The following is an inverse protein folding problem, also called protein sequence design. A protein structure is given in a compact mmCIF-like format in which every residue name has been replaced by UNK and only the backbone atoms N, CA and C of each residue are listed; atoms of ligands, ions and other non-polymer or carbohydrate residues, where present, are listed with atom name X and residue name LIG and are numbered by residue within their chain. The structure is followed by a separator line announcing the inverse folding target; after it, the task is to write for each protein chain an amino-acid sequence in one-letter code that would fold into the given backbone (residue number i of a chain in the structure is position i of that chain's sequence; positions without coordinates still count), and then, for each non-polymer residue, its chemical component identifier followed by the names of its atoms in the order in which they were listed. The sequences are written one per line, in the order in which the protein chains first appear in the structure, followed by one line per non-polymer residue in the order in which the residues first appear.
data_IF_304002424768
#
_entry.id   IF_304002424768
#
_cell.length_a   1.000
_cell.length_b   1.000
_cell.length_c   1.000
_cell.angle_alpha   90.00
_cell.angle_beta   90.00
_cell.angle_gamma   90.00
#
_symmetry.space_group_name_H-M   'P 1'
#
loop_
_entity.id
_entity.type
_entity.pdbx_description
1 polymer ?
#
# COMPACT_ATOMS: atom_id res chain seq x y z
N UNK A 1 -30.91 39.69 5.40
CA UNK A 1 -29.03 39.62 5.54
C UNK A 1 -28.13 40.70 5.17
N UNK A 2 -27.59 41.26 6.23
CA UNK A 2 -26.83 42.00 6.07
C UNK A 2 -25.51 41.85 5.28
N UNK A 3 -25.03 42.70 4.80
CA UNK A 3 -23.54 42.65 4.46
C UNK A 3 -22.33 42.00 4.83
N UNK A 4 -22.35 42.19 6.06
CA UNK A 4 -21.31 41.73 7.05
C UNK A 4 -21.28 39.89 7.37
N UNK A 5 -22.66 39.50 7.12
CA UNK A 5 -22.27 37.72 6.83
C UNK A 5 -22.51 37.41 5.62
N UNK A 6 -22.40 37.95 4.50
CA UNK A 6 -21.70 37.56 3.31
C UNK A 6 -20.20 37.99 3.25
N UNK A 7 -19.56 38.70 3.86
CA UNK A 7 -18.31 39.27 3.59
C UNK A 7 -17.46 37.94 5.00
N UNK A 8 -18.39 38.04 5.77
CA UNK A 8 -18.04 36.90 6.79
C UNK A 8 -17.76 35.30 5.89
N UNK A 9 -18.71 34.91 5.24
CA UNK A 9 -18.74 33.37 4.76
C UNK A 9 -17.87 33.52 3.58
N UNK A 10 -17.60 34.80 2.87
CA UNK A 10 -16.20 34.52 2.21
C UNK A 10 -14.92 34.69 2.77
N UNK A 11 -14.34 35.21 3.68
CA UNK A 11 -13.14 34.97 4.30
C UNK A 11 -13.81 33.51 5.39
N UNK A 12 -14.36 33.21 5.41
CA UNK A 12 -13.92 31.72 6.18
C UNK A 12 -13.90 30.95 4.87
N UNK A 13 -14.45 30.82 4.22
CA UNK A 13 -14.04 29.54 2.26
C UNK A 13 -12.62 30.15 1.97
N UNK A 14 -12.42 31.04 2.08
CA UNK A 14 -10.90 31.52 1.97
C UNK A 14 -9.90 30.80 2.63
N UNK A 15 -10.10 31.12 3.83
CA UNK A 15 -9.36 30.31 5.00
C UNK A 15 -8.96 28.75 4.78
N UNK A 16 -10.26 28.29 4.45
CA UNK A 16 -10.59 26.71 4.19
C UNK A 16 -9.61 26.38 3.06
N UNK A 17 -9.82 27.12 1.98
CA UNK A 17 -8.93 27.27 0.13
C UNK A 17 -7.67 27.42 0.89
N UNK A 18 -7.02 28.59 1.52
CA UNK A 18 -5.87 28.31 1.63
C UNK A 18 -4.76 27.38 2.59
N UNK A 19 -6.11 27.23 3.42
CA UNK A 19 -5.21 26.00 4.30
C UNK A 19 -5.03 24.17 3.66
N UNK A 20 -6.27 24.40 2.81
CA UNK A 20 -6.27 23.45 1.70
C UNK A 20 -5.38 23.22 0.95
N UNK A 21 -4.41 24.30 0.18
CA UNK A 21 -3.37 24.32 -0.52
C UNK A 21 -2.18 24.45 -0.08
N UNK A 22 -2.19 25.04 1.70
CA UNK A 22 -1.03 24.67 2.06
C UNK A 22 -0.88 23.19 2.16
N UNK A 23 -1.91 22.70 2.52
CA UNK A 23 -1.31 21.00 2.97
C UNK A 23 -0.95 20.14 1.75
N UNK A 24 -1.48 20.76 0.74
CA UNK A 24 -1.21 20.51 -0.74
C UNK A 24 0.06 20.54 -1.15
N UNK A 25 0.68 21.87 -0.65
CA UNK A 25 1.87 21.75 -1.08
C UNK A 25 2.93 21.54 -0.02
N UNK A 26 2.70 21.51 0.97
CA UNK A 26 3.23 20.79 2.03
C UNK A 26 3.59 19.60 1.72
N UNK A 27 2.61 18.32 1.40
CA UNK A 27 2.55 17.12 0.88
C UNK A 27 3.18 17.05 -0.20
N UNK A 28 3.27 17.89 -1.08
CA UNK A 28 4.34 18.06 -2.42
C UNK A 28 5.79 17.96 -2.12
N UNK A 29 6.11 18.33 -1.29
CA UNK A 29 7.87 18.86 -0.77
C UNK A 29 8.33 17.74 0.22
N UNK A 30 7.15 16.86 1.04
CA UNK A 30 7.52 15.56 1.84
C UNK A 30 8.04 14.31 1.30
N UNK A 31 8.78 13.77 1.54
CA UNK A 31 9.03 12.52 1.29
C UNK A 31 8.17 11.52 1.80
N UNK A 32 7.46 10.98 0.42
CA UNK A 32 6.48 9.93 0.81
C UNK A 32 7.37 8.96 0.70
N UNK A 33 6.70 7.57 1.60
CA UNK A 33 7.65 6.33 2.02
C UNK A 33 6.18 5.13 1.74
N UNK A 34 6.59 4.58 0.81
CA UNK A 34 5.26 3.43 0.28
C UNK A 34 6.26 1.95 0.77
N UNK A 35 5.12 1.08 0.55
CA UNK A 35 5.41 -0.33 1.35
C UNK A 35 6.45 -0.99 0.43
N UNK A 36 7.10 -1.00 -0.83
CA UNK A 36 8.29 -0.78 -1.67
C UNK A 36 8.97 -0.44 -1.20
N UNK A 37 9.24 0.93 -1.18
CA UNK A 37 10.69 1.41 -0.17
C UNK A 37 10.83 0.59 1.01
N UNK A 38 10.12 0.50 1.87
CA UNK A 38 10.22 0.11 2.93
C UNK A 38 11.00 -1.06 2.95
N UNK A 39 10.25 -2.10 1.82
CA UNK A 39 10.78 -3.54 1.62
C UNK A 39 12.20 -2.99 0.59
N UNK A 40 12.15 -2.34 0.30
CA UNK A 40 13.94 -2.61 -0.46
C UNK A 40 14.79 -1.96 0.68
N UNK A 41 14.54 -0.88 1.99
CA UNK A 41 15.59 -0.82 2.40
C UNK A 41 15.69 -1.96 3.52
N UNK A 42 14.51 -2.58 3.73
CA UNK A 42 14.54 -3.98 4.45
C UNK A 42 15.75 -5.06 3.91
N UNK A 43 15.29 -5.52 2.49
CA UNK A 43 16.25 -6.38 1.67
C UNK A 43 17.80 -5.32 2.01
N UNK A 44 17.87 -4.83 1.74
CA UNK A 44 19.25 -4.08 2.07
C UNK A 44 19.85 -4.27 3.14
N UNK A 45 19.50 -3.74 4.37
CA UNK A 45 20.25 -4.12 5.87
C UNK A 45 20.03 -5.62 5.77
N UNK A 46 19.06 -6.72 5.71
CA UNK A 46 19.22 -7.97 5.39
C UNK A 46 20.45 -8.75 5.12
N UNK A 47 20.91 -7.98 3.84
CA UNK A 47 21.98 -7.97 2.58
C UNK A 47 23.41 -7.71 3.58
N UNK A 48 23.53 -6.50 3.94
CA UNK A 48 24.63 -5.83 4.77
C UNK A 48 24.59 -6.62 6.37
N UNK A 49 23.31 -6.81 6.77
CA UNK A 49 23.87 -8.21 7.87
C UNK A 49 23.94 -9.66 7.67
N UNK A 50 23.48 -9.92 6.63
CA UNK A 50 24.15 -11.48 6.07
C UNK A 50 23.97 -11.89 4.53
N UNK A 51 25.21 -11.48 4.54
CA UNK A 51 25.59 -11.85 2.88
C UNK A 51 26.37 -12.44 1.92
N UNK A 52 25.92 -13.58 3.19
CA UNK A 52 26.01 -15.26 2.59
C UNK A 52 24.31 -15.75 2.25
N UNK A 53 23.44 -15.24 3.30
CA UNK A 53 22.27 -15.59 2.85
C UNK A 53 21.60 -15.36 1.35
N UNK A 54 22.02 -16.68 0.43
CA UNK A 54 21.33 -15.88 -0.86
C UNK A 54 19.66 -16.30 -0.86
N UNK A 55 18.99 -15.02 -0.65
CA UNK A 55 17.51 -14.56 -0.77
C UNK A 55 16.93 -15.44 -2.15
N UNK A 56 16.37 -16.59 -2.10
CA UNK A 56 15.71 -17.34 -2.69
C UNK A 56 14.57 -16.35 -3.41
N UNK A 57 13.94 -16.07 -4.01
CA UNK A 57 12.84 -15.60 -4.07
C UNK A 57 12.10 -16.63 -4.90
N UNK A 58 11.39 -17.05 -3.97
CA UNK A 58 10.62 -18.66 -4.01
C UNK A 58 9.28 -18.26 -4.67
N UNK A 59 9.09 -17.46 -5.99
CA UNK A 59 8.32 -17.17 -6.78
C UNK A 59 8.62 -17.91 -8.34
N UNK A 60 7.98 -18.89 -8.64
CA UNK A 60 8.10 -18.72 -9.96
C UNK A 60 7.23 -17.65 -10.52
N UNK A 61 8.09 -17.57 -12.11
CA UNK A 61 7.52 -16.51 -13.09
C UNK A 61 5.54 -16.69 -13.16
N UNK A 62 5.06 -17.92 -13.43
CA UNK A 62 4.18 -17.80 -13.16
C UNK A 62 3.43 -18.17 -11.84
N UNK A 63 3.70 -18.16 -10.79
CA UNK A 63 3.03 -17.65 -9.45
C UNK A 63 2.83 -16.05 -9.47
N UNK A 64 3.49 -15.61 -10.13
CA UNK A 64 3.89 -14.10 -9.97
C UNK A 64 2.49 -13.79 -10.94
N UNK A 65 2.11 -14.37 -11.61
CA UNK A 65 1.63 -13.93 -13.32
C UNK A 65 -0.17 -13.94 -12.18
N UNK A 66 -0.54 -15.39 -11.86
CA UNK A 66 -1.22 -15.77 -10.89
C UNK A 66 -2.10 -15.20 -10.26
N UNK A 67 -0.69 -14.66 -9.72
CA UNK A 67 -0.93 -13.09 -7.97
C UNK A 67 -1.57 -12.15 -8.67
N UNK A 68 -1.42 -11.70 -9.97
CA UNK A 68 -1.23 -10.27 -9.99
C UNK A 68 -2.83 -10.15 -11.02
N UNK A 69 -3.02 -11.63 -11.92
CA UNK A 69 -4.41 -11.75 -12.62
C UNK A 69 -5.20 -11.90 -11.48
N UNK A 70 -5.17 -12.27 -10.23
CA UNK A 70 -5.97 -12.58 -9.46
C UNK A 70 -6.66 -11.70 -8.79
N UNK A 71 -5.07 -10.37 -8.52
CA UNK A 71 -5.54 -9.20 -7.95
C UNK A 71 -6.52 -8.26 -8.84
N UNK A 72 -6.02 -8.16 -10.25
CA UNK A 72 -6.69 -7.31 -11.39
C UNK A 72 -8.51 -7.92 -11.11
N UNK A 73 -8.55 -9.42 -10.89
CA UNK A 73 -9.78 -9.84 -11.04
C UNK A 73 -10.97 -9.40 -9.34
N UNK A 74 -10.37 -9.25 -8.82
CA UNK A 74 -10.87 -9.01 -7.53
C UNK A 74 -11.06 -7.20 -7.61
N UNK A 75 -10.14 -6.17 -7.56
CA UNK A 75 -10.41 -4.77 -8.31
C UNK A 75 -11.67 -4.86 -9.16
N UNK A 76 -11.66 -5.62 -10.26
CA UNK A 76 -12.70 -5.64 -11.46
C UNK A 76 -13.73 -5.83 -10.33
N UNK A 77 -13.85 -7.02 -9.86
CA UNK A 77 -15.38 -7.34 -9.41
C UNK A 77 -15.61 -6.51 -8.15
N UNK A 78 -15.27 -5.51 -7.61
CA UNK A 78 -15.42 -4.77 -6.53
C UNK A 78 -16.17 -3.39 -7.49
N UNK A 79 -15.40 -3.11 -8.35
CA UNK A 79 -15.86 -2.27 -9.32
C UNK A 79 -17.25 -2.17 -10.10
N UNK A 80 -17.77 -3.65 -10.05
CA UNK A 80 -18.84 -4.40 -10.57
C UNK A 80 -18.44 -4.10 -11.94
N UNK A 81 -17.25 -4.28 -12.51
CA UNK A 81 -16.83 -4.71 -14.24
C UNK A 81 -16.72 -5.99 -14.53
N UNK A 82 -17.15 -6.45 -16.18
CA UNK A 82 -16.97 -7.82 -15.89
C UNK A 82 -15.73 -8.81 -15.89
N UNK A 83 -15.97 -9.86 -15.05
CA UNK A 83 -14.58 -10.66 -14.85
C UNK A 83 -14.78 -12.44 -15.15
N UNK A 84 -15.71 -12.47 -15.80
CA UNK A 84 -16.62 -13.69 -16.43
C UNK A 84 -15.23 -14.00 -17.37
N UNK A 85 -14.58 -13.81 -18.76
CA UNK A 85 -13.43 -13.75 -19.21
C UNK A 85 -12.47 -14.10 -18.95
N UNK A 86 -11.62 -13.62 -18.06
CA UNK A 86 -11.16 -13.86 -16.79
C UNK A 86 -10.77 -14.90 -15.73
N UNK A 87 -11.89 -15.05 -15.57
CA UNK A 87 -12.56 -16.77 -14.36
C UNK A 87 -12.84 -17.72 -15.66
N UNK A 88 -12.67 -17.45 -16.97
CA UNK A 88 -12.93 -18.74 -17.50
C UNK A 88 -11.43 -18.99 -17.96
N UNK A 89 -10.81 -18.33 -18.24
CA UNK A 89 -9.34 -18.27 -18.60
C UNK A 89 -8.56 -18.72 -17.56
N UNK A 90 -8.50 -18.77 -16.27
CA UNK A 90 -7.91 -18.91 -15.02
C UNK A 90 -8.90 -19.46 -13.99
N UNK A 91 -8.96 -20.78 -14.41
CA UNK A 91 -9.95 -21.60 -13.28
C UNK A 91 -9.74 -21.48 -11.77
N UNK A 92 -8.33 -21.66 -11.72
CA UNK A 92 -7.78 -21.60 -10.06
C UNK A 92 -8.13 -20.07 -9.64
N UNK A 93 -8.42 -19.01 -10.25
CA UNK A 93 -8.71 -17.97 -9.68
C UNK A 93 -10.01 -17.55 -9.63
N UNK A 94 -10.81 -18.45 -9.89
CA UNK A 94 -12.24 -18.31 -10.16
C UNK A 94 -12.37 -19.23 -8.74
N UNK A 95 -11.68 -20.09 -9.06
CA UNK A 95 -11.86 -21.33 -7.31
C UNK A 95 -11.32 -20.28 -5.91
N UNK A 96 -10.71 -19.41 -6.12
CA UNK A 96 -10.16 -18.64 -4.86
C UNK A 96 -10.88 -17.06 -5.09
N UNK A 97 -11.74 -16.77 -5.91
CA UNK A 97 -12.95 -16.12 -5.67
C UNK A 97 -14.16 -16.48 -5.12
N UNK A 98 -14.52 -17.82 -5.29
CA UNK A 98 -15.54 -18.61 -4.78
C UNK A 98 -15.53 -18.92 -3.46
N UNK A 99 -14.24 -18.94 -2.82
CA UNK A 99 -13.57 -19.44 -1.40
C UNK A 99 -13.32 -17.89 -0.68
N UNK A 100 -13.37 -17.13 -1.30
CA UNK A 100 -13.16 -15.32 -0.71
C UNK A 100 -14.92 -15.35 -0.67
N UNK A 101 -15.60 -15.34 -1.38
CA UNK A 101 -17.20 -15.61 -1.01
C UNK A 101 -17.38 -16.04 -0.03
N UNK A 102 -17.28 -17.29 0.36
CA UNK A 102 -17.76 -17.92 1.42
C UNK A 102 -17.04 -17.46 2.99
N UNK A 103 -15.73 -17.62 2.51
CA UNK A 103 -15.03 -16.55 3.77
C UNK A 103 -15.52 -15.37 3.91
N UNK A 104 -15.55 -14.95 3.61
CA UNK A 104 -15.86 -12.95 3.40
C UNK A 104 -17.43 -12.20 3.33
N UNK A 105 -18.51 -13.55 3.17
CA UNK A 105 -19.36 -12.95 2.28
C UNK A 105 -20.33 -11.26 2.83
N UNK A 106 -19.85 -10.81 3.43
CA UNK A 106 -19.83 -9.63 3.98
C UNK A 106 -19.37 -8.25 3.84
N UNK A 107 -18.07 -8.19 2.83
CA UNK A 107 -17.75 -7.63 1.73
C UNK A 107 -18.29 -8.08 0.73
N UNK A 108 -18.97 -8.75 0.06
CA UNK A 108 -19.41 -9.13 -0.99
C UNK A 108 -21.60 -8.58 -1.32
N UNK A 109 -21.67 -8.58 -0.19
CA UNK A 109 -23.47 -8.08 0.54
C UNK A 109 -23.10 -6.57 0.15
N UNK A 110 -21.95 -5.70 0.63
CA UNK A 110 -22.22 -4.57 0.69
C UNK A 110 -20.67 -4.03 0.10
N UNK A 111 -20.82 -4.02 -1.62
CA UNK A 111 -19.43 -3.98 -1.96
C UNK A 111 -19.23 -2.53 -2.59
N UNK A 112 -20.49 -1.35 -2.14
CA UNK A 112 -20.27 0.10 -2.20
C UNK A 112 -19.42 0.27 -0.95
N UNK A 113 -19.28 -0.56 -0.25
CA UNK A 113 -18.82 0.39 1.53
C UNK A 113 -17.48 -0.52 1.66
N UNK A 114 -17.22 -1.13 0.54
CA UNK A 114 -15.44 -1.73 0.55
C UNK A 114 -14.88 -1.09 -0.69
N UNK A 115 -13.95 -0.05 0.11
CA UNK A 115 -12.25 0.78 -0.54
C UNK A 115 -12.10 -0.15 -0.96
N UNK A 116 -11.26 -0.65 -2.42
CA UNK A 116 -10.33 -1.18 -2.88
C UNK A 116 -8.83 -0.28 -2.71
N UNK A 117 -7.73 -1.11 -2.67
CA UNK A 117 -7.01 -0.11 -2.99
C UNK A 117 -6.60 1.26 -2.33
N UNK A 118 -7.40 1.27 -1.55
CA UNK A 118 -7.48 2.72 -1.36
C UNK A 118 -6.29 3.40 -0.57
N UNK A 119 -5.94 4.85 -1.37
CA UNK A 119 -4.97 5.11 0.02
C UNK A 119 -5.02 5.47 1.16
N UNK A 120 -4.16 5.51 2.02
CA UNK A 120 -3.70 5.70 3.24
C UNK A 120 -2.91 6.25 3.63
N UNK A 121 -2.77 7.60 4.29
CA UNK A 121 -1.65 8.28 4.72
C UNK A 121 -1.12 8.50 6.06
N UNK A 122 -0.43 8.48 7.08
CA UNK A 122 -0.02 8.56 8.01
C UNK A 122 1.13 9.43 8.45
N UNK A 123 1.40 10.45 8.80
CA UNK A 123 2.83 11.39 9.16
C UNK A 123 3.37 10.24 10.42
N UNK A 124 5.25 9.93 10.00
CA UNK A 124 5.77 9.58 11.27
C UNK A 124 7.20 11.31 11.32
N UNK A 125 7.25 11.25 12.31
CA UNK A 125 7.92 11.95 12.75
C UNK A 125 9.33 11.33 12.98
N UNK A 126 10.15 11.49 12.53
CA UNK A 126 11.50 10.93 12.50
C UNK A 126 12.51 12.28 12.60
N UNK A 127 13.85 11.87 14.27
CA UNK A 127 14.19 13.21 14.53
C UNK A 127 13.24 14.21 14.00
N UNK A 128 13.65 15.25 13.89
CA UNK A 128 12.82 16.61 13.73
C UNK A 128 12.32 16.70 11.99
N UNK A 129 12.74 15.58 11.36
CA UNK A 129 11.65 15.66 10.14
C UNK A 129 10.23 15.12 10.50
N UNK A 130 9.20 15.29 9.46
CA UNK A 130 8.20 15.08 8.81
C UNK A 130 8.21 14.23 8.04
N UNK A 131 8.09 12.41 8.10
CA UNK A 131 7.53 11.61 7.03
C UNK A 131 6.31 11.44 6.99
N UNK A 132 5.77 10.92 5.46
CA UNK A 132 4.47 10.25 5.04
C UNK A 132 4.34 8.73 5.05
N UNK A 133 4.22 8.09 5.55
CA UNK A 133 3.89 6.45 5.15
C UNK A 133 2.43 6.06 4.15
N UNK A 134 2.44 6.47 3.25
CA UNK A 134 1.36 5.86 2.52
C UNK A 134 1.54 4.07 2.21
N UNK A 135 0.43 3.71 2.42
CA UNK A 135 0.34 2.43 1.85
C UNK A 135 -1.75 2.67 1.14
N UNK A 136 -1.44 1.20 0.23
CA UNK A 136 -2.95 0.62 -0.11
C UNK A 136 -3.08 -0.17 0.62
N UNK A 137 -4.61 -0.32 0.72
CA UNK A 137 -5.60 -1.45 1.56
C UNK A 137 -6.85 -1.31 1.41
N UNK A 138 -7.80 -2.35 1.79
CA UNK A 138 -8.66 -2.20 1.60
C UNK A 138 -9.75 -1.97 2.50
N UNK A 139 -10.13 -1.52 2.54
CA UNK A 139 -11.00 -1.15 3.76
C UNK A 139 -12.63 -1.05 3.66
N UNK A 140 -13.08 -1.39 4.83
CA UNK A 140 -14.73 -1.17 4.75
C UNK A 140 -14.92 -0.57 6.27
N UNK A 141 -15.94 0.25 6.17
CA UNK A 141 -16.53 0.70 7.93
C UNK A 141 -17.35 0.25 8.40
N UNK A 142 -17.12 -0.24 9.59
CA UNK A 142 -18.21 -0.50 10.51
C UNK A 142 -18.55 0.31 11.49
N UNK A 143 -19.99 1.26 11.42
CA UNK A 143 -19.64 1.97 12.15
C UNK A 143 -19.13 3.26 12.67
N UNK A 144 -18.06 3.27 11.69
CA UNK A 144 -17.46 4.57 11.71
C UNK A 144 -15.96 3.78 11.79
N UNK A 145 -15.60 2.87 12.37
CA UNK A 145 -14.45 1.98 12.77
C UNK A 145 -13.94 1.51 11.34
N UNK A 146 -12.99 1.88 10.93
CA UNK A 146 -11.93 1.02 9.80
C UNK A 146 -12.05 -0.41 10.45
N UNK A 147 -12.19 -1.77 9.07
CA UNK A 147 -11.66 -2.83 9.06
C UNK A 147 -11.15 -3.16 7.55
N UNK A 148 -9.77 -3.75 8.36
CA UNK A 148 -9.15 -3.79 6.96
C UNK A 148 -9.25 -5.54 6.53
N UNK A 149 -9.38 -5.48 4.88
CA UNK A 149 -9.75 -6.87 4.49
C UNK A 149 -8.00 -6.99 3.84
N UNK A 150 -7.40 -8.19 3.52
CA UNK A 150 -6.57 -8.38 3.03
C UNK A 150 -6.23 -10.05 1.95
N UNK A 151 -6.18 -9.95 0.78
CA UNK A 151 -6.16 -11.45 0.11
C UNK A 151 -5.25 -11.44 -0.21
N UNK A 152 -4.65 -12.58 -0.21
CA UNK A 152 -2.99 -13.10 -0.49
C UNK A 152 -2.99 -14.09 -0.88
N UNK A 153 -2.29 -15.11 -1.67
CA UNK A 153 -1.79 -16.41 -1.75
C UNK A 153 -0.19 -16.18 -0.89
N UNK A 154 -0.45 -16.63 -0.12
CA UNK A 154 0.19 -17.18 1.45
C UNK A 154 -0.14 -17.71 2.32
N UNK A 155 0.59 -18.02 3.38
CA UNK A 155 -0.31 -19.10 4.93
C UNK A 155 -0.71 -17.87 5.77
N UNK A 156 -1.53 -18.17 6.66
CA UNK A 156 -2.05 -17.19 7.40
C UNK A 156 -2.00 -16.65 8.13
N UNK A 157 -0.91 -15.70 8.09
CA UNK A 157 -0.20 -15.05 9.37
C UNK A 157 -0.51 -13.63 9.04
N UNK A 158 0.23 -12.79 9.75
CA UNK A 158 0.27 -11.34 10.32
C UNK A 158 1.80 -11.00 9.75
N UNK A 159 1.99 -10.01 8.54
CA UNK A 159 3.21 -9.76 8.17
C UNK A 159 3.33 -8.61 8.34
N UNK A 160 4.74 -8.24 8.39
CA UNK A 160 5.17 -7.10 8.18
C UNK A 160 4.38 -5.64 7.95
N UNK A 161 3.94 -5.92 6.53
CA UNK A 161 3.01 -5.07 6.01
C UNK A 161 1.81 -4.72 6.04
N UNK A 162 0.90 -6.15 6.73
CA UNK A 162 0.11 -5.83 7.34
C UNK A 162 0.05 -4.91 8.39
N UNK A 163 1.30 -4.95 9.27
CA UNK A 163 1.24 -4.21 10.58
C UNK A 163 1.36 -2.94 10.37
N UNK A 164 2.29 -2.43 9.11
CA UNK A 164 2.09 -1.12 9.09
C UNK A 164 0.63 -0.71 8.34
N UNK A 165 0.34 -1.37 7.24
CA UNK A 165 -1.49 -1.40 7.22
C UNK A 165 -2.18 -0.49 8.22
N UNK A 166 -2.45 -1.56 9.44
CA UNK A 166 -2.85 -1.19 10.49
C UNK A 166 -2.77 0.16 11.26
N UNK A 167 -1.41 0.09 11.16
CA UNK A 167 -0.32 1.36 12.45
C UNK A 167 -0.64 2.80 11.41
N UNK A 168 -0.59 2.82 10.51
CA UNK A 168 -0.91 3.63 9.31
C UNK A 168 -2.64 4.08 9.40
N UNK A 169 -3.21 3.08 9.04
CA UNK A 169 -5.18 3.06 9.40
C UNK A 169 -5.44 3.75 10.18
N UNK A 170 -4.76 3.34 11.58
CA UNK A 170 -5.05 4.00 12.96
C UNK A 170 -4.87 5.37 12.91
N UNK A 171 -3.33 5.58 12.53
CA UNK A 171 -3.01 6.85 12.63
C UNK A 171 -3.82 7.83 11.63
N UNK A 172 -4.20 7.78 10.50
CA UNK A 172 -4.83 8.45 9.18
C UNK A 172 -6.53 8.45 10.20
N UNK A 173 -7.11 7.68 10.98
CA UNK A 173 -8.40 7.76 10.96
C UNK A 173 -8.79 8.83 12.34
N UNK A 174 -7.16 8.59 12.94
CA UNK A 174 -7.51 8.63 14.35
C UNK A 174 -8.21 8.23 15.33
N UNK A 175 -8.27 6.63 15.21
CA UNK A 175 -9.18 5.80 15.43
C UNK A 175 -8.14 4.95 16.35
N UNK A 176 -9.09 4.67 18.07
CA UNK A 176 -7.87 3.87 19.02
C UNK A 176 -7.76 2.51 18.13
N UNK A 177 -6.31 1.88 18.51
CA UNK A 177 -6.00 0.47 17.58
C UNK A 177 -6.37 -0.49 18.53
N UNK A 178 -7.24 -0.36 19.64
CA UNK A 178 -7.78 -1.83 20.07
C UNK A 178 -9.24 -1.86 19.12
N UNK A 179 -9.56 -1.17 18.28
CA UNK A 179 -11.15 -0.96 17.64
C UNK A 179 -10.52 -1.37 16.36
N UNK A 180 -9.66 -1.52 16.27
CA UNK A 180 -9.03 -1.77 14.30
C UNK A 180 -8.60 -3.37 14.46
N UNK A 181 -9.35 -3.55 12.91
CA UNK A 181 -8.76 -4.98 12.91
C UNK A 181 -8.66 -5.62 11.30
N UNK A 182 -7.72 -6.42 11.52
CA UNK A 182 -7.86 -6.91 9.74
C UNK A 182 -8.22 -8.43 9.48
N UNK A 183 -8.74 -8.56 8.37
CA UNK A 183 -9.07 -9.81 7.96
C UNK A 183 -8.35 -10.23 7.02
N UNK A 184 -7.74 -11.24 7.29
CA UNK A 184 -6.68 -11.78 5.86
C UNK A 184 -7.43 -12.87 5.44
N UNK A 185 -7.23 -13.27 4.35
CA UNK A 185 -7.74 -13.94 3.69
C UNK A 185 -6.99 -14.86 2.80
N UNK A 186 -6.23 -15.58 3.09
CA UNK A 186 -4.97 -16.64 3.04
C UNK A 186 -5.38 -17.60 1.95
N UNK A 187 -4.99 -17.41 0.69
CA UNK A 187 -5.44 -18.17 -0.63
C UNK A 187 -4.03 -19.39 -0.50
N UNK A 188 -4.22 -20.49 -1.17
CA UNK A 188 -3.17 -21.66 -1.43
C UNK A 188 -3.32 -21.73 -2.42
N UNK A 189 -2.57 -22.85 -3.72
CA UNK A 189 -2.89 -22.92 -4.75
C UNK A 189 -3.82 -25.00 -4.76
N UNK A 190 -3.56 -25.58 -3.66
CA UNK A 190 -3.73 -26.47 -3.42
C UNK A 190 -4.58 -26.80 -2.44
N UNK A 191 -4.35 -25.86 -1.05
CA UNK A 191 -4.90 -26.40 0.16
C UNK A 191 -6.51 -25.20 0.23
N UNK A 192 -7.44 -25.51 0.58
CA UNK A 192 -8.61 -24.47 0.78
C UNK A 192 -7.83 -23.33 1.34
N UNK A 193 -8.80 -22.35 1.31
CA UNK A 193 -8.64 -20.98 1.97
C UNK A 193 -8.81 -20.66 3.13
N UNK A 194 -7.79 -19.80 3.63
CA UNK A 194 -8.07 -19.60 5.52
C UNK A 194 -8.37 -18.07 5.72
N UNK A 195 -9.39 -17.97 6.49
CA UNK A 195 -9.64 -16.55 6.96
C UNK A 195 -9.06 -16.49 8.43
N UNK A 196 -8.46 -15.41 8.57
CA UNK A 196 -7.67 -15.42 10.28
C UNK A 196 -8.04 -13.48 10.40
N UNK A 197 -8.68 -13.63 11.58
CA UNK A 197 -9.19 -12.58 12.10
C UNK A 197 -7.93 -11.58 13.23
N UNK A 198 -7.41 -10.68 12.76
CA UNK A 198 -6.29 -10.25 13.85
C UNK A 198 -6.84 -8.66 14.30
N UNK A 199 -7.31 -8.67 15.44
CA UNK A 199 -7.18 -7.27 16.41
C UNK A 199 -5.44 -6.91 16.24
N UNK A 200 -5.61 -5.43 16.34
CA UNK A 200 -5.18 -4.88 16.74
C UNK A 200 -4.59 -4.29 18.43
N UNK A 201 -3.74 -3.81 18.49
CA UNK A 201 -3.77 -3.17 19.47
C UNK A 201 -2.73 -1.82 20.70
N UNK A 202 -2.81 -1.50 21.29
CA UNK A 202 -1.55 -0.11 21.55
C UNK A 202 -0.29 -0.24 21.74
N UNK A 203 0.27 -1.72 21.67
CA UNK A 203 1.53 -2.55 21.71
C UNK A 203 2.11 -2.57 20.49
N UNK A 204 1.39 -3.50 19.82
CA UNK A 204 1.83 -3.24 18.56
C UNK A 204 1.77 -2.34 17.91
N UNK A 205 0.60 -1.44 18.01
CA UNK A 205 0.70 -0.24 17.21
C UNK A 205 2.25 0.66 18.03
N UNK A 206 2.37 1.42 19.15
CA UNK A 206 3.75 1.42 18.70
C UNK A 206 4.91 0.38 18.97
N UNK A 207 5.07 -0.50 19.12
CA UNK A 207 6.14 -1.52 18.51
C UNK A 207 6.49 -1.59 16.76
N UNK A 208 5.66 -1.18 16.28
CA UNK A 208 5.23 -1.15 14.39
C UNK A 208 6.09 0.43 14.60
N UNK A 209 5.67 1.43 14.82
CA UNK A 209 6.20 2.64 15.34
C UNK A 209 7.53 3.09 15.50
N UNK A 210 7.72 1.99 16.21
CA UNK A 210 9.29 2.28 17.04
C UNK A 210 9.92 1.13 15.78
N UNK A 211 9.57 0.55 15.20
CA UNK A 211 10.45 -0.26 14.47
C UNK A 211 10.26 0.61 12.97
N UNK A 212 9.23 1.66 12.45
CA UNK A 212 9.64 1.82 11.60
C UNK A 212 10.68 3.17 11.55
N UNK A 213 10.96 3.64 12.42
CA UNK A 213 11.85 4.50 13.30
C UNK A 213 12.83 4.03 13.15
N UNK A 214 13.13 2.68 13.44
CA UNK A 214 14.47 2.35 13.55
C UNK A 214 15.03 2.37 11.96
N UNK A 215 14.10 1.88 11.10
CA UNK A 215 14.37 1.72 9.81
C UNK A 215 14.86 2.24 9.74
N UNK A 216 14.52 3.44 9.50
CA UNK A 216 14.71 4.58 8.60
C UNK A 216 15.38 5.65 9.01
N UNK A 217 15.71 5.62 10.55
CA UNK A 217 16.76 6.31 10.80
C UNK A 217 18.33 5.91 10.62
N UNK A 218 18.84 4.56 10.59
CA UNK A 218 19.46 4.03 9.82
C UNK A 218 20.29 4.86 8.97
N UNK A 219 22.11 5.28 9.01
CA UNK A 219 22.35 5.84 8.17
C UNK A 219 22.70 5.47 7.37
N UNK A 220 22.48 5.58 5.82
CA UNK A 220 22.87 4.97 4.68
C UNK A 220 24.31 5.30 4.87
N UNK A 221 24.57 4.09 5.27
CA UNK A 221 26.63 4.02 5.66
C UNK A 221 26.57 4.79 3.94
N UNK A 222 27.54 6.41 4.91
CA UNK A 222 28.39 7.58 3.52
C UNK A 222 29.25 6.31 2.64
N UNK A 223 29.21 5.35 3.09
CA UNK A 223 30.50 4.37 1.88
C UNK A 223 29.59 4.33 0.05
N UNK A 224 28.50 4.61 -0.01
CA UNK A 224 28.32 4.71 -1.37
C UNK A 224 28.37 5.67 -2.22
N UNK A 225 29.25 6.76 -1.60
CA UNK A 225 30.17 7.59 -1.96
C UNK A 225 30.88 7.35 -2.90
N UNK A 226 31.46 6.29 -3.38
CA UNK A 226 32.62 5.96 -4.29
C UNK A 226 31.64 5.99 -5.92
N UNK A 227 32.35 7.39 -6.16
CA UNK A 227 32.16 7.37 -7.57
C UNK A 227 31.67 6.83 -8.84
N UNK A 228 30.04 7.36 -8.76
CA UNK A 228 29.11 7.70 -9.95
C UNK A 228 29.97 8.81 -10.68
N UNK A 229 31.09 8.49 -11.46
CA UNK A 229 31.87 9.13 -12.71
C UNK A 229 30.52 8.85 -13.03
N UNK A 230 29.63 9.79 -13.61
CA UNK A 230 28.26 10.03 -14.41
C UNK A 230 29.19 10.00 -15.67
N UNK A 231 29.27 8.70 -16.62
CA UNK A 231 29.73 9.38 -18.18
C UNK A 231 29.43 10.53 -18.47
N UNK A 232 30.24 11.11 -18.69
CA UNK A 232 29.89 12.29 -20.01
C UNK A 232 29.02 11.88 -20.78
N UNK A 233 27.52 12.46 -21.24
CA UNK A 233 26.81 12.03 -22.33
C UNK A 233 27.23 12.91 -23.41
N UNK A 234 28.32 12.62 -23.92
CA UNK A 234 29.01 13.38 -24.88
C UNK A 234 29.22 12.27 -26.35
N UNK A 235 28.18 11.37 -26.13
CA UNK A 235 28.23 10.46 -27.35
C UNK A 235 26.63 10.76 -27.70
N UNK A 236 26.71 11.44 -28.94
CA UNK A 236 25.46 11.68 -30.06
C UNK A 236 24.90 10.53 -30.23
N UNK A 237 23.74 10.09 -30.13
CA UNK A 237 23.06 9.63 -30.48
C UNK A 237 22.62 9.89 -31.81
N UNK A 238 23.06 9.26 -32.95
CA UNK A 238 23.36 9.56 -34.40
C UNK A 238 21.45 9.11 -34.30
N UNK A 239 20.83 10.15 -34.80
CA UNK A 239 19.66 10.63 -34.97
C UNK A 239 19.70 9.96 -36.45
N UNK A 240 19.94 10.26 -37.77
CA UNK A 240 20.01 9.63 -38.58
C UNK A 240 20.28 8.33 -39.47
N UNK A 241 20.67 7.52 -38.40
CA UNK A 241 20.54 5.92 -38.33
C UNK A 241 18.95 5.51 -38.36
N UNK A 242 17.70 5.85 -38.67
CA UNK A 242 16.43 5.56 -37.98
C UNK A 242 15.87 4.87 -39.52
N UNK A 243 15.84 3.61 -40.01
CA UNK A 243 15.29 3.45 -41.26
C UNK A 243 14.12 3.83 -41.22
N UNK A 244 13.92 4.73 -41.99
CA UNK A 244 12.51 5.22 -42.71
C UNK A 244 11.51 4.08 -43.00
N UNK A 245 10.18 3.68 -42.29
CA UNK A 245 9.47 2.48 -42.52
C UNK A 245 8.67 3.04 -43.45
N UNK A 246 8.85 2.66 -44.81
CA UNK A 246 8.01 2.84 -46.04
C UNK A 246 5.83 2.28 -45.41
N UNK A 247 4.85 3.07 -45.52
CA UNK A 247 4.05 2.60 -44.98
C UNK A 247 3.17 2.23 -46.57
#
# INVERSE_FOLDING_TARGET
LTANSCILAVRIINLQLTAAWERCYILSTMPVINLADIQQITKTQQQVLFPNQKFHPNRSAFDSIVADNFSLVMRQLFLGLPIEPLLNAYPQIAQWVSQIQELAPEIFKSRKKLLVDNPVIAPLAINDDNHFIQVLTNIAFKQGIPRLYEWAIRHPHLSWQDRVKLWTTARQYSVNPNQIQIVILALHPVKPAQRLNVRWNKKEQMQTEKWLIKLLTKPQDEKSQSNIVIPELSSMVNLEAIPEVKI
#
